data_IF_451274160479
#
_entry.id   IF_451274160479
#
_cell.length_a   1.000
_cell.length_b   1.000
_cell.length_c   1.000
_cell.angle_alpha   90.00
_cell.angle_beta   90.00
_cell.angle_gamma   90.00
#
_symmetry.space_group_name_H-M   'P 1'
#
loop_
_entity.id
_entity.type
_entity.pdbx_description
1 polymer ?
#
# COMPACT_ATOMS: atom_id res chain seq x y z
N UNK A 1 10.72 -4.89 -4.05
CA UNK A 1 10.18 -4.33 -2.91
C UNK A 1 11.30 -5.11 -1.78
N UNK A 2 11.81 -5.88 -1.63
CA UNK A 2 12.21 -6.92 -0.47
C UNK A 2 13.48 -6.12 -0.12
N UNK A 3 14.62 -6.19 -0.83
CA UNK A 3 15.70 -5.54 -0.54
C UNK A 3 15.55 -4.26 -0.18
N UNK A 4 15.01 -2.94 -0.65
CA UNK A 4 14.74 -1.70 0.39
C UNK A 4 13.54 -2.05 1.18
N UNK A 5 12.98 -3.29 1.30
CA UNK A 5 12.60 -2.88 2.84
C UNK A 5 12.71 -3.66 3.88
N UNK A 6 14.17 -4.63 3.62
CA UNK A 6 14.13 -5.60 4.97
C UNK A 6 14.54 -5.14 5.88
N UNK A 7 15.03 -3.89 6.13
CA UNK A 7 15.55 -3.03 7.44
C UNK A 7 14.50 -2.66 7.83
N UNK A 8 12.85 -2.28 7.64
CA UNK A 8 12.26 -1.24 7.90
C UNK A 8 11.48 -1.70 9.06
N UNK A 9 11.25 -2.68 9.19
CA UNK A 9 10.36 -3.95 10.92
C UNK A 9 8.86 -3.46 10.33
N UNK A 10 8.33 -3.34 8.89
CA UNK A 10 7.24 -3.27 8.67
C UNK A 10 5.82 -4.25 9.14
N UNK A 11 5.11 -3.70 9.82
CA UNK A 11 3.79 -4.53 10.52
C UNK A 11 2.71 -5.00 9.80
N UNK A 12 1.98 -5.62 9.18
CA UNK A 12 1.01 -6.30 8.88
C UNK A 12 -0.03 -4.74 8.94
N UNK A 13 -0.13 -4.24 9.69
CA UNK A 13 -1.16 -3.30 10.11
C UNK A 13 -0.63 -2.10 10.07
N UNK A 14 0.54 -1.73 9.91
CA UNK A 14 1.28 -0.51 9.21
C UNK A 14 1.31 -0.64 8.08
N UNK A 15 1.71 -1.54 7.22
CA UNK A 15 1.43 -1.58 5.58
C UNK A 15 -0.18 -1.35 5.15
N UNK A 16 -0.94 -1.51 6.30
CA UNK A 16 -2.71 -1.91 5.89
C UNK A 16 -2.85 -0.01 5.92
N UNK A 17 -2.41 0.40 7.08
CA UNK A 17 -2.29 2.34 7.30
C UNK A 17 -1.82 2.89 6.12
N UNK A 18 -1.28 2.33 5.47
CA UNK A 18 -0.29 3.04 4.18
C UNK A 18 -1.29 2.83 2.99
N UNK A 19 -2.01 1.89 3.22
CA UNK A 19 -3.08 2.00 1.98
C UNK A 19 -4.24 2.45 1.68
N UNK A 20 -4.60 2.58 3.53
CA UNK A 20 -5.74 3.15 3.82
C UNK A 20 -5.13 5.06 3.40
N UNK A 21 -4.25 4.89 3.75
CA UNK A 21 -3.32 6.67 3.57
C UNK A 21 -3.14 7.29 1.97
N UNK A 22 -2.92 6.26 1.17
CA UNK A 22 -2.86 6.31 -0.52
C UNK A 22 -4.48 6.19 -0.54
N UNK A 23 -5.37 5.46 -0.33
CA UNK A 23 -6.81 5.66 -0.80
C UNK A 23 -7.24 6.84 -0.59
N UNK A 24 -6.93 7.45 0.55
CA UNK A 24 -7.74 8.41 1.16
C UNK A 24 -7.31 10.04 0.41
N UNK A 25 -5.46 9.99 -0.05
CA UNK A 25 -4.80 10.42 -0.95
C UNK A 25 -6.03 10.91 -2.43
N UNK A 26 -5.93 9.72 -3.24
CA UNK A 26 -6.74 9.36 -4.12
C UNK A 26 -7.92 10.11 -4.53
N UNK A 27 -8.62 9.83 -3.42
CA UNK A 27 -10.00 10.60 -3.12
C UNK A 27 -10.04 12.13 -3.02
N UNK A 28 -8.92 12.34 -1.97
CA UNK A 28 -9.13 13.60 -1.99
C UNK A 28 -8.71 14.41 -3.59
N UNK A 29 -8.05 13.81 -4.42
CA UNK A 29 -7.44 14.24 -5.72
C UNK A 29 -8.58 14.34 -6.67
N UNK A 30 -10.00 13.43 -6.24
CA UNK A 30 -11.03 13.36 -6.92
C UNK A 30 -10.70 12.14 -8.32
N UNK A 31 -9.93 11.21 -7.71
CA UNK A 31 -9.37 10.12 -9.09
C UNK A 31 -10.59 9.31 -8.93
N UNK A 32 -11.01 8.33 -10.08
CA UNK A 32 -12.02 7.82 -10.13
C UNK A 32 -12.01 6.55 -9.56
N UNK A 33 -13.00 5.47 -9.12
CA UNK A 33 -12.95 4.56 -8.16
C UNK A 33 -12.43 3.23 -9.21
N UNK A 34 -12.30 3.48 -10.15
CA UNK A 34 -11.59 2.36 -10.45
C UNK A 34 -10.09 2.35 -10.88
N UNK A 35 -9.92 3.42 -11.10
CA UNK A 35 -8.33 3.83 -10.72
C UNK A 35 -7.72 3.65 -9.67
N UNK A 36 -8.82 4.15 -8.42
CA UNK A 36 -8.45 3.62 -6.92
C UNK A 36 -8.07 2.27 -6.71
N UNK A 37 -9.21 1.33 -7.43
CA UNK A 37 -9.32 -0.36 -7.45
C UNK A 37 -8.22 -0.62 -8.01
N UNK A 38 -7.88 -0.02 -9.14
CA UNK A 38 -6.13 -1.27 -9.83
C UNK A 38 -4.97 -0.38 -8.77
N UNK A 39 -4.63 1.13 -8.73
CA UNK A 39 -3.98 0.84 -7.65
C UNK A 39 -3.73 0.14 -6.30
N UNK A 40 -4.79 0.33 -5.44
CA UNK A 40 -4.82 -1.04 -4.62
C UNK A 40 -4.25 -1.81 -4.45
N UNK A 41 -4.99 -2.55 -5.66
CA UNK A 41 -4.54 -3.99 -6.18
C UNK A 41 -3.11 -4.30 -6.73
N UNK A 42 -2.58 -3.10 -7.06
CA UNK A 42 -1.08 -3.01 -7.47
C UNK A 42 -0.15 -2.70 -6.13
N UNK A 43 -0.87 -2.08 -5.10
CA UNK A 43 0.11 -2.19 -4.11
C UNK A 43 -0.01 -2.91 -3.01
N UNK A 44 -1.29 -3.69 -2.60
CA UNK A 44 -1.16 -4.62 -2.24
C UNK A 44 -1.12 -6.21 -2.56
N UNK A 45 -0.55 -6.62 -4.01
CA UNK A 45 -0.12 -6.93 -4.79
C UNK A 45 1.58 -7.35 -4.30
N UNK A 46 2.37 -6.20 -3.82
CA UNK A 46 3.69 -6.07 -3.21
C UNK A 46 4.02 -6.47 -1.34
N UNK A 47 2.26 -6.85 -0.48
CA UNK A 47 2.51 -7.47 0.79
C UNK A 47 3.67 -8.29 0.93
N UNK A 48 3.66 -9.24 0.33
CA UNK A 48 4.65 -10.39 0.51
C UNK A 48 5.98 -10.02 0.53
N UNK A 49 6.60 -8.70 0.07
CA UNK A 49 7.74 -7.97 -0.42
C UNK A 49 8.18 -7.44 0.51
N UNK A 50 7.47 -6.60 1.66
CA UNK A 50 7.33 -5.54 2.02
C UNK A 50 6.63 -5.62 4.05
N UNK A 51 5.98 -6.24 3.94
CA UNK A 51 5.63 -7.17 5.20
C UNK A 51 6.31 -7.69 6.01
N UNK A 52 7.55 -7.61 7.29
CA UNK A 52 7.89 -8.68 7.68
C UNK A 52 7.07 -9.89 8.53
N UNK A 53 7.60 -11.07 8.73
CA UNK A 53 6.98 -12.40 8.88
C UNK A 53 6.99 -12.02 10.65
#
# INVERSE_FOLDING_TARGET
>A
MLAAHKGMNIAATEFMAVLDDSLAALAKNKIGQREQEEVLFVLYSMRSQIVLV
#
